data_IF_275464940670
#
_entry.id   IF_275464940670
#
_cell.length_a   1.000
_cell.length_b   1.000
_cell.length_c   1.000
_cell.angle_alpha   90.00
_cell.angle_beta   90.00
_cell.angle_gamma   90.00
#
_symmetry.space_group_name_H-M   'P 1'
#
loop_
_entity.id
_entity.type
_entity.pdbx_description
1 polymer ?
#
# COMPACT_ATOMS: atom_id res chain seq x y z
N UNK A 1 -25.74 -4.05 -3.75
CA UNK A 1 -25.23 -4.70 -4.25
C UNK A 1 -23.80 -5.04 -4.86
N UNK A 2 -22.59 -4.05 -4.20
CA UNK A 2 -21.47 -3.97 -4.35
C UNK A 2 -21.42 -4.24 -2.69
N UNK A 3 -21.38 -3.49 -1.93
CA UNK A 3 -21.49 -3.01 -0.27
C UNK A 3 -21.76 -4.20 0.08
N UNK A 4 -22.67 -5.12 -0.52
CA UNK A 4 -23.88 -6.38 0.07
C UNK A 4 -22.74 -7.78 0.01
N UNK A 5 -21.49 -7.83 -1.37
CA UNK A 5 -21.02 -8.76 -1.46
C UNK A 5 -19.49 -8.46 -1.07
N UNK A 6 -18.87 -7.39 -1.16
CA UNK A 6 -17.93 -6.88 -0.30
C UNK A 6 -17.81 -6.14 0.80
N UNK A 7 -19.01 -5.94 1.66
CA UNK A 7 -18.63 -5.24 2.75
C UNK A 7 -18.28 -4.02 2.75
N UNK A 8 -17.76 -3.28 1.74
CA UNK A 8 -16.89 -1.95 2.06
C UNK A 8 -17.73 -1.38 0.44
N UNK A 9 -17.35 -0.08 0.96
CA UNK A 9 -18.06 1.12 -0.66
C UNK A 9 -17.11 1.00 -1.31
N UNK A 10 -17.75 0.89 -2.60
CA UNK A 10 -16.76 0.90 -4.08
C UNK A 10 -15.57 2.30 -4.04
N UNK A 11 -15.59 2.93 -3.67
CA UNK A 11 -14.85 4.28 -3.64
C UNK A 11 -13.65 3.59 -2.65
N UNK A 12 -14.15 2.90 -1.11
CA UNK A 12 -13.03 2.42 -0.64
C UNK A 12 -12.31 1.50 -0.92
N UNK A 13 -12.87 0.36 -1.73
CA UNK A 13 -12.17 -0.48 -3.00
C UNK A 13 -11.47 -0.17 -3.86
N UNK A 14 -11.66 1.20 -4.48
CA UNK A 14 -11.14 1.51 -5.52
C UNK A 14 -9.95 2.28 -4.57
N UNK A 15 -10.25 2.87 -3.32
CA UNK A 15 -8.71 3.78 -2.24
C UNK A 15 -7.96 2.50 -2.31
N UNK A 16 -8.31 1.01 -1.95
CA UNK A 16 -7.41 0.05 -1.21
C UNK A 16 -6.87 -0.53 -3.24
N UNK A 17 -7.14 -0.61 -3.97
CA UNK A 17 -6.85 -1.06 -4.91
C UNK A 17 -5.08 -0.03 -5.21
N UNK A 18 -5.59 1.32 -5.56
CA UNK A 18 -4.54 2.67 -5.33
C UNK A 18 -3.50 1.78 -4.87
N UNK A 19 -3.43 2.31 -3.00
CA UNK A 19 -2.63 1.62 -2.36
C UNK A 19 -1.98 0.41 -2.68
N UNK A 20 -2.35 -0.24 -3.15
CA UNK A 20 -1.79 -2.00 -3.40
C UNK A 20 -0.73 -1.87 -4.38
N UNK A 21 -1.33 -0.93 -5.68
CA UNK A 21 -0.26 -0.38 -6.65
C UNK A 21 0.66 0.36 -6.32
N UNK A 22 0.54 1.08 -5.51
CA UNK A 22 1.29 2.10 -4.71
C UNK A 22 2.67 1.31 -4.24
N UNK A 23 2.14 0.31 -3.78
CA UNK A 23 3.62 -0.44 -2.89
C UNK A 23 4.00 -1.22 -3.34
N UNK A 24 3.94 -1.64 -4.88
CA UNK A 24 4.69 -2.33 -6.24
C UNK A 24 5.68 -1.18 -6.68
N UNK A 25 5.01 -0.09 -6.89
CA UNK A 25 5.84 1.28 -7.23
C UNK A 25 6.85 1.36 -6.36
N UNK A 26 6.48 1.25 -4.93
CA UNK A 26 7.66 1.74 -3.72
C UNK A 26 8.89 0.61 -3.66
N UNK A 27 8.34 -0.60 -3.65
CA UNK A 27 9.03 -1.46 -3.88
C UNK A 27 10.16 -1.68 -4.74
N UNK A 28 9.74 -1.34 -6.12
CA UNK A 28 10.34 -1.56 -7.22
C UNK A 28 11.92 -0.03 -7.51
N UNK A 29 11.25 0.62 -6.41
CA UNK A 29 12.77 1.75 -6.18
C UNK A 29 12.73 2.93 -7.21
N UNK A 30 12.31 2.47 -8.25
CA UNK A 30 12.15 3.04 -9.59
C UNK A 30 11.79 4.47 -9.98
N UNK A 31 10.95 4.95 -9.03
CA UNK A 31 9.91 5.62 -9.32
C UNK A 31 10.08 7.01 -8.43
N UNK A 32 9.67 7.85 -8.60
CA UNK A 32 9.66 8.87 -7.81
C UNK A 32 8.08 9.49 -7.02
N UNK A 33 8.17 9.76 -5.54
CA UNK A 33 6.47 10.12 -5.61
C UNK A 33 5.61 10.59 -6.00
N UNK A 34 5.85 11.73 -6.78
CA UNK A 34 5.25 12.32 -7.97
C UNK A 34 4.64 11.50 -9.33
N UNK A 35 5.87 10.47 -9.88
CA UNK A 35 5.40 9.60 -10.46
C UNK A 35 4.69 8.38 -10.39
N UNK A 36 4.46 7.94 -8.84
CA UNK A 36 3.92 7.30 -7.97
C UNK A 36 2.67 8.01 -7.99
N UNK A 37 2.28 9.15 -7.75
CA UNK A 37 1.08 9.57 -7.89
C UNK A 37 0.05 9.74 -8.97
N UNK A 38 0.98 10.44 -10.17
CA UNK A 38 0.31 10.36 -11.19
C UNK A 38 -0.24 9.27 -11.69
N UNK A 39 0.70 8.16 -11.65
CA UNK A 39 0.54 6.65 -12.63
C UNK A 39 -0.53 6.31 -11.75
N UNK A 40 -1.05 6.49 -10.20
CA UNK A 40 -2.28 6.15 -9.52
C UNK A 40 -3.54 7.27 -9.73
N UNK A 41 -3.90 7.86 -10.38
CA UNK A 41 -4.74 8.98 -10.54
C UNK A 41 -4.95 10.02 -9.35
N UNK A 42 -3.70 9.84 -8.74
CA UNK A 42 -3.67 11.58 -7.74
C UNK A 42 -3.25 12.58 -8.28
N UNK A 43 -3.75 13.73 -8.20
CA UNK A 43 -3.58 14.97 -8.59
C UNK A 43 -2.09 15.79 -8.51
N UNK A 44 -1.65 15.02 -7.02
CA UNK A 44 -0.48 15.33 -6.68
C UNK A 44 0.22 14.59 -5.29
N UNK A 45 1.65 14.45 -5.05
CA UNK A 45 2.43 13.70 -4.68
C UNK A 45 1.87 14.13 -2.41
N UNK A 46 1.12 15.06 -2.31
CA UNK A 46 0.73 15.63 -1.16
C UNK A 46 -0.62 14.85 -1.20
N UNK A 47 -1.77 14.77 -1.45
CA UNK A 47 -3.09 14.36 -1.71
C UNK A 47 -2.14 12.80 -1.48
N UNK A 48 -1.91 12.31 -2.45
CA UNK A 48 -1.24 10.67 -2.35
C UNK A 48 -0.74 10.43 -1.16
N UNK A 49 0.33 11.09 -0.19
CA UNK A 49 0.62 10.64 0.39
C UNK A 49 0.20 10.91 2.02
N UNK A 50 -1.30 12.11 1.95
CA UNK A 50 -1.87 11.72 3.00
C UNK A 50 -2.86 10.70 2.99
N UNK A 51 -3.44 10.06 2.09
CA UNK A 51 -4.42 9.28 1.53
C UNK A 51 -3.32 8.18 1.74
N UNK A 52 -2.17 7.79 1.02
CA UNK A 52 -1.22 6.93 1.99
C UNK A 52 -1.39 6.25 3.37
N UNK A 53 -0.60 7.15 4.19
CA UNK A 53 -0.53 7.66 5.56
C UNK A 53 -2.15 7.38 6.22
N UNK A 54 -3.27 7.45 5.26
CA UNK A 54 -4.54 7.22 6.21
C UNK A 54 -4.73 5.99 6.24
N UNK A 55 -4.66 5.33 4.71
CA UNK A 55 -4.84 3.63 4.37
C UNK A 55 -3.33 3.01 5.14
N UNK A 56 -2.67 2.88 5.28
CA UNK A 56 -1.39 2.07 5.99
C UNK A 56 -1.14 2.55 7.17
N UNK A 57 -1.14 4.16 7.37
CA UNK A 57 -0.64 4.41 9.05
C UNK A 57 0.81 4.75 9.01
N UNK A 58 1.22 4.45 7.91
CA UNK A 58 2.91 4.55 7.35
C UNK A 58 2.70 5.99 6.50
N UNK A 59 3.92 6.69 6.78
CA UNK A 59 4.28 7.61 5.19
C UNK A 59 5.06 6.60 4.00
N UNK A 60 4.53 7.26 2.79
CA UNK A 60 5.21 6.63 2.23
C UNK A 60 7.06 6.35 1.98
N UNK A 61 7.54 7.81 2.46
CA UNK A 61 8.91 7.39 2.79
C UNK A 61 9.36 6.63 3.79
N UNK A 62 8.81 6.46 5.01
CA UNK A 62 9.20 5.42 5.86
C UNK A 62 9.09 4.21 5.35
N UNK A 63 8.12 3.71 4.04
CA UNK A 63 7.91 2.69 3.81
C UNK A 63 8.94 2.39 3.01
N UNK A 64 9.19 3.36 2.49
CA UNK A 64 10.73 2.97 1.19
C UNK A 64 12.16 2.75 2.25
N UNK A 65 12.07 3.91 3.33
CA UNK A 65 13.23 3.33 4.20
C UNK A 65 13.27 2.18 4.41
N UNK A 66 12.53 1.14 5.03
CA UNK A 66 12.19 0.37 5.36
C UNK A 66 12.50 -1.04 4.38
N UNK A 67 11.97 -0.88 3.13
CA UNK A 67 12.64 -1.35 2.52
C UNK A 67 14.14 -1.23 1.29
N UNK A 68 14.48 -0.01 1.50
CA UNK A 68 16.05 0.46 1.00
C UNK A 68 16.72 -0.39 2.63
N UNK A 69 16.40 -0.25 3.91
CA UNK A 69 17.67 -0.93 4.95
C UNK A 69 17.20 -2.02 4.98
N UNK A 70 16.79 -2.69 4.03
CA UNK A 70 16.88 -4.72 3.85
C UNK A 70 18.38 -5.05 3.03
N UNK A 71 19.19 -4.28 2.44
CA UNK A 71 20.05 -4.36 2.05
C UNK A 71 21.85 -3.79 2.73
N UNK A 72 21.43 -3.71 3.67
CA UNK A 72 22.79 -3.29 4.32
C UNK A 72 23.25 -3.96 5.53
N UNK A 73 22.13 -4.02 6.72
CA UNK A 73 22.86 -4.65 8.16
C UNK A 73 21.31 -5.50 8.91
N UNK A 74 22.00 -6.42 10.09
CA UNK A 74 21.45 -7.65 10.57
C UNK A 74 20.49 -6.98 11.60
N UNK A 75 19.64 -7.61 11.80
CA UNK A 75 18.53 -8.00 13.03
C UNK A 75 17.34 -7.22 13.34
N UNK A 76 16.86 -6.00 12.74
CA UNK A 76 15.80 -5.04 13.04
C UNK A 76 14.15 -5.26 12.19
N UNK A 77 15.01 -5.71 11.00
CA UNK A 77 13.83 -5.94 10.04
C UNK A 77 12.42 -6.82 10.00
N UNK A 78 12.75 -7.61 10.47
CA UNK A 78 11.87 -9.44 10.82
C UNK A 78 10.53 -9.29 11.65
N UNK A 79 10.54 -8.29 12.71
CA UNK A 79 9.54 -8.05 13.39
C UNK A 79 8.36 -7.05 13.24
N UNK A 80 8.67 -6.39 12.58
CA UNK A 80 7.11 -5.85 11.93
C UNK A 80 6.75 -5.84 10.51
N UNK A 81 7.66 -6.91 9.72
CA UNK A 81 7.02 -7.28 8.79
C UNK A 81 6.17 -8.71 8.48
N UNK A 82 6.48 -9.03 9.27
CA UNK A 82 5.89 -10.71 9.23
C UNK A 82 3.75 -9.91 10.07
N UNK A 83 4.07 -8.97 11.24
CA UNK A 83 2.49 -8.53 11.35
C UNK A 83 1.89 -7.83 9.98
N UNK A 84 2.76 -6.74 9.37
CA UNK A 84 1.89 -6.12 8.62
C UNK A 84 1.98 -7.44 6.69
N UNK A 85 2.91 -8.12 6.72
CA UNK A 85 2.73 -8.79 5.48
C UNK A 85 1.38 -10.11 5.95
N UNK A 86 1.45 -10.15 6.91
CA UNK A 86 0.19 -10.85 7.73
C UNK A 86 -1.07 -10.14 7.43
N UNK A 87 -1.45 -9.11 7.96
CA UNK A 87 -2.38 -7.74 7.74
C UNK A 87 -2.96 -8.24 6.38
N UNK A 88 -1.74 -8.10 5.36
CA UNK A 88 -2.27 -7.99 3.82
C UNK A 88 -2.46 -9.64 3.37
N UNK A 89 -1.90 -10.57 4.23
CA UNK A 89 -2.20 -12.04 3.61
C UNK A 89 -3.75 -12.21 4.14
N UNK A 90 -4.29 -11.61 5.59
CA UNK A 90 -5.45 -11.61 5.72
C UNK A 90 -6.52 -10.80 5.61
N UNK A 91 -6.41 -9.40 4.42
CA UNK A 91 -6.90 -9.07 3.95
C UNK A 91 -7.47 -9.35 2.33
N UNK A 92 -5.91 -10.63 1.56
CA UNK A 92 -6.02 -11.10 0.53
C UNK A 92 -7.23 -12.32 0.33
N UNK A 93 -7.58 -12.52 1.16
CA UNK A 93 -8.31 -13.67 1.13
C UNK A 93 -9.81 -12.71 0.85
N UNK A 94 -10.37 -11.71 0.97
CA UNK A 94 -11.40 -10.78 0.96
C UNK A 94 -11.90 -10.51 -0.54
N UNK A 95 -10.30 -10.67 -1.30
CA UNK A 95 -10.26 -9.63 -2.65
C UNK A 95 -10.26 -11.60 -3.75
N UNK A 96 -10.41 -12.67 -2.92
CA UNK A 96 -10.45 -13.90 -4.34
C UNK A 96 -12.01 -14.54 -4.13
N UNK A 97 -13.02 -14.18 -4.00
CA UNK A 97 -14.22 -14.79 -4.34
C UNK A 97 -15.00 -14.32 -6.33
N UNK A 98 -14.36 -15.40 -6.88
CA UNK A 98 -15.07 -15.56 -7.89
C UNK A 98 -16.36 -15.13 -8.02
N UNK A 99 -16.76 -14.20 -9.34
CA UNK A 99 -18.13 -13.91 -9.42
C UNK A 99 -19.11 -14.92 -8.69
#
# INVERSE_FOLDING_TARGET
>A
MFKHRTGISPQEYLMNCRIHAANTYLMGGKYTLCEVALALGFYNEFHFSNAYKKATELTTQAYKAIFQESTSDSCMGNLLWSSVKFWYKLKRNFFTTKY
#
